data_IF_214442094689
#
_entry.id   IF_214442094689
#
_cell.length_a   1.000
_cell.length_b   1.000
_cell.length_c   1.000
_cell.angle_alpha   90.00
_cell.angle_beta   90.00
_cell.angle_gamma   90.00
#
_symmetry.space_group_name_H-M   'P 1'
#
loop_
_entity.id
_entity.type
_entity.pdbx_description
1 polymer ?
#
# COMPACT_ATOMS: atom_id res chain seq x y z
N UNK A 1 -27.83 10.14 -2.01
CA UNK A 1 -27.53 8.77 -0.86
C UNK A 1 -26.87 7.84 -2.04
N UNK A 2 -27.75 7.48 -3.05
CA UNK A 2 -27.94 6.05 -4.17
C UNK A 2 -26.58 5.77 -4.50
N UNK A 3 -25.73 6.96 -4.78
CA UNK A 3 -24.19 6.85 -5.03
C UNK A 3 -23.47 6.17 -3.87
N UNK A 4 -23.91 6.50 -3.09
CA UNK A 4 -22.71 6.15 -1.52
C UNK A 4 -22.90 4.60 -1.51
N UNK A 5 -24.65 4.08 -1.03
CA UNK A 5 -25.32 3.11 -0.91
C UNK A 5 -24.45 2.17 -2.27
N UNK A 6 -24.57 2.15 -3.89
CA UNK A 6 -23.92 1.41 -4.26
C UNK A 6 -22.01 1.36 -4.35
N UNK A 7 -21.89 2.52 -4.17
CA UNK A 7 -19.76 1.95 -3.80
C UNK A 7 -19.67 1.09 -2.18
N UNK A 8 -20.68 1.49 -1.20
CA UNK A 8 -20.67 0.55 -0.13
C UNK A 8 -21.08 -0.92 -0.54
N UNK A 9 -21.72 -1.35 -1.08
CA UNK A 9 -22.62 -2.40 -1.62
C UNK A 9 -21.33 -3.40 -2.69
N UNK A 10 -20.54 -2.29 -3.36
CA UNK A 10 -19.36 -2.51 -4.32
C UNK A 10 -18.17 -3.04 -2.84
N UNK A 11 -17.85 -2.50 -2.67
CA UNK A 11 -16.72 -3.05 -1.44
C UNK A 11 -17.32 -3.66 -0.74
N UNK A 12 -18.45 -3.80 0.01
CA UNK A 12 -19.18 -4.81 0.67
C UNK A 12 -19.05 -6.48 -0.28
N UNK A 13 -19.25 -6.40 -1.40
CA UNK A 13 -19.51 -7.64 -2.40
C UNK A 13 -17.92 -7.68 -2.67
N UNK A 14 -16.81 -6.94 -2.67
CA UNK A 14 -15.52 -6.85 -2.64
C UNK A 14 -15.23 -8.14 -1.51
N UNK A 15 -15.21 -7.32 -0.45
CA UNK A 15 -14.96 -8.00 1.27
C UNK A 15 -15.73 -9.66 1.06
N UNK A 16 -16.60 -9.43 0.44
CA UNK A 16 -17.64 -10.98 0.66
C UNK A 16 -16.76 -11.84 -0.19
N UNK A 17 -16.29 -11.54 -1.54
CA UNK A 17 -16.45 -12.54 -2.38
C UNK A 17 -14.73 -13.07 -2.59
N UNK A 18 -13.91 -12.32 -2.00
CA UNK A 18 -12.21 -12.52 -1.64
C UNK A 18 -11.91 -11.90 -0.25
N UNK A 19 -11.47 -13.16 0.94
CA UNK A 19 -11.44 -12.60 1.97
C UNK A 19 -9.53 -12.38 2.43
N UNK A 20 -9.22 -11.63 1.44
CA UNK A 20 -7.61 -11.27 1.77
C UNK A 20 -7.73 -9.93 2.32
N UNK A 21 -7.57 -9.56 4.07
CA UNK A 21 -7.31 -7.99 4.40
C UNK A 21 -6.48 -7.68 4.59
N UNK A 22 -5.79 -6.26 4.59
CA UNK A 22 -4.78 -5.84 4.82
C UNK A 22 -5.07 -4.53 5.92
N UNK A 23 -4.81 -5.02 6.84
CA UNK A 23 -4.84 -3.98 8.23
C UNK A 23 -3.98 -3.36 8.85
N UNK A 24 -3.47 -2.27 9.15
CA UNK A 24 -2.85 -1.73 10.59
C UNK A 24 -2.73 -0.73 10.51
N UNK A 25 -1.67 -0.37 11.19
CA UNK A 25 -1.56 0.74 12.51
C UNK A 25 -0.05 1.53 12.03
N UNK A 26 0.40 2.33 12.03
CA UNK A 26 1.19 3.15 12.15
C UNK A 26 1.57 4.65 12.07
N UNK A 27 2.82 5.02 12.03
CA UNK A 27 2.60 6.60 12.10
C UNK A 27 3.50 6.74 10.84
N UNK A 28 3.34 8.10 9.91
CA UNK A 28 3.77 8.93 8.87
C UNK A 28 4.90 9.89 9.22
N UNK A 29 5.99 10.20 9.10
CA UNK A 29 7.04 11.04 9.32
C UNK A 29 7.11 12.26 7.62
N UNK A 30 7.57 13.50 8.36
CA UNK A 30 7.81 14.06 7.52
C UNK A 30 6.64 15.53 7.66
N UNK A 31 6.51 16.42 6.82
CA UNK A 31 5.35 17.76 6.72
C UNK A 31 4.29 17.27 7.06
N UNK A 32 3.86 15.99 6.99
CA UNK A 32 1.69 15.37 7.10
C UNK A 32 2.28 14.55 8.39
N UNK A 33 3.27 14.78 9.61
CA UNK A 33 3.61 13.27 10.34
C UNK A 33 2.12 13.56 10.97
N UNK A 34 1.64 11.79 11.12
CA UNK A 34 0.65 11.85 12.30
C UNK A 34 0.00 10.24 12.37
N UNK A 35 -0.28 9.67 13.00
CA UNK A 35 -0.92 7.98 12.58
C UNK A 35 -1.39 7.82 11.94
N UNK A 36 -1.58 6.64 11.04
CA UNK A 36 -1.94 6.00 9.99
C UNK A 36 -2.67 5.12 10.42
N UNK A 37 -3.64 4.87 9.91
CA UNK A 37 -4.78 3.44 9.76
C UNK A 37 -4.51 3.17 8.32
N UNK A 38 -4.38 2.04 8.12
CA UNK A 38 -4.48 1.00 6.71
C UNK A 38 -5.50 0.46 7.01
N UNK A 39 -6.20 0.29 5.53
CA UNK A 39 -7.33 -0.93 5.19
C UNK A 39 -6.85 -1.37 3.71
N UNK A 40 -6.59 -2.57 3.17
CA UNK A 40 -6.02 -2.89 2.16
C UNK A 40 -6.70 -4.37 1.97
N UNK A 41 -6.13 -4.86 0.60
CA UNK A 41 -6.27 -6.07 0.12
C UNK A 41 -4.86 -6.54 -0.65
N UNK A 42 -4.91 -7.86 -0.60
CA UNK A 42 -3.66 -8.29 -0.95
C UNK A 42 -3.41 -9.87 -1.52
N UNK A 43 -3.58 -9.48 -2.49
CA UNK A 43 -3.56 -11.39 -3.37
C UNK A 43 -2.55 -11.61 -3.86
N UNK A 44 -1.97 -13.13 -4.56
CA UNK A 44 -1.60 -13.22 -5.29
C UNK A 44 -1.22 -12.69 -6.67
N UNK A 45 0.06 -11.40 -6.70
CA UNK A 45 -0.06 -10.73 -8.26
C UNK A 45 -0.88 -9.56 -7.92
N UNK A 46 -1.40 -9.02 -6.62
CA UNK A 46 -2.15 -7.86 -6.92
C UNK A 46 -2.36 -7.23 -5.20
N UNK A 47 -2.28 -6.42 -5.14
CA UNK A 47 -2.09 -5.53 -3.92
C UNK A 47 -2.72 -4.14 -4.14
N UNK A 48 -3.45 -3.75 -3.32
CA UNK A 48 -4.46 -2.70 -3.13
C UNK A 48 -4.82 -2.03 -1.33
N UNK A 49 -3.78 -0.96 -1.36
CA UNK A 49 -3.52 -0.41 0.53
C UNK A 49 -4.16 1.07 0.43
N UNK A 50 -4.95 1.32 1.45
CA UNK A 50 -5.28 2.92 1.33
C UNK A 50 -4.58 2.56 2.75
N UNK A 51 -4.15 4.07 3.08
CA UNK A 51 -3.71 4.44 4.39
C UNK A 51 -4.05 6.03 4.06
N UNK A 52 -4.87 5.89 5.62
CA UNK A 52 -5.66 7.08 6.06
C UNK A 52 -3.99 8.31 6.92
N UNK A 53 -3.59 9.22 6.81
CA UNK A 53 -3.47 9.75 7.71
C UNK A 53 -4.35 10.92 8.53
N UNK A 54 -4.51 10.61 9.69
CA UNK A 54 -5.22 11.27 10.54
C UNK A 54 -5.57 12.33 10.12
N UNK A 55 -6.55 13.03 9.99
CA UNK A 55 -7.39 14.57 9.76
C UNK A 55 -6.64 14.98 8.54
N UNK A 56 -5.79 14.53 7.81
CA UNK A 56 -4.84 15.10 7.17
C UNK A 56 -4.99 14.92 5.42
N UNK A 57 -4.84 13.58 4.75
CA UNK A 57 -5.34 12.98 3.98
C UNK A 57 -5.17 11.11 3.69
N UNK A 58 -5.56 10.73 2.58
CA UNK A 58 -5.25 9.64 2.07
C UNK A 58 -4.30 9.32 0.96
N UNK A 59 -3.96 8.00 1.13
CA UNK A 59 -2.59 7.41 0.10
C UNK A 59 -3.37 6.56 -0.40
N UNK A 60 -3.46 5.92 -1.54
CA UNK A 60 -4.16 4.89 -1.77
C UNK A 60 -3.08 4.38 -2.83
N UNK A 61 -2.21 3.15 -2.83
CA UNK A 61 -1.14 2.46 -3.13
C UNK A 61 -2.23 1.32 -3.57
N UNK A 62 -1.82 0.77 -5.30
CA UNK A 62 -2.29 -0.35 -6.17
C UNK A 62 -1.26 -0.84 -6.82
N UNK A 63 -1.16 -2.56 -6.70
CA UNK A 63 -0.49 -2.92 -8.22
C UNK A 63 -0.68 -3.79 -8.93
N UNK A 64 -0.53 -4.23 -9.62
CA UNK A 64 -0.09 -5.22 -10.12
C UNK A 64 1.20 -5.89 -10.37
N UNK A 65 1.79 -7.31 -10.11
CA UNK A 65 2.96 -7.70 -10.55
C UNK A 65 2.95 -9.09 -10.80
N UNK A 66 3.62 -9.18 -11.68
CA UNK A 66 4.27 -10.84 -11.83
C UNK A 66 5.40 -11.04 -10.71
N UNK A 67 5.63 -12.39 -10.27
CA UNK A 67 6.46 -13.08 -9.80
C UNK A 67 7.36 -14.23 -10.60
N UNK A 68 8.24 -13.79 -10.86
CA UNK A 68 9.18 -15.39 -11.36
C UNK A 68 9.71 -15.99 -10.12
N UNK A 69 10.09 -17.14 -10.56
CA UNK A 69 10.37 -18.40 -9.63
C UNK A 69 11.68 -17.62 -8.69
N UNK A 70 12.93 -16.75 -8.72
CA UNK A 70 13.18 -16.66 -7.61
C UNK A 70 13.18 -15.36 -6.81
N UNK A 71 11.49 -15.21 -7.15
CA UNK A 71 10.85 -14.24 -6.01
C UNK A 71 11.32 -12.77 -6.57
N UNK A 72 11.77 -12.56 -7.82
CA UNK A 72 11.33 -11.29 -8.66
C UNK A 72 10.36 -10.62 -8.91
N UNK A 73 9.78 -9.42 -8.41
CA UNK A 73 8.72 -8.77 -8.47
C UNK A 73 8.50 -7.74 -9.66
N UNK A 74 7.85 -7.83 -11.02
CA UNK A 74 7.62 -6.58 -11.74
C UNK A 74 6.33 -6.24 -11.76
N UNK A 75 5.83 -4.99 -12.11
CA UNK A 75 4.63 -4.65 -12.82
C UNK A 75 4.31 -3.34 -12.78
N UNK A 76 3.16 -3.13 -13.09
CA UNK A 76 2.43 -1.61 -12.89
C UNK A 76 2.20 -1.09 -11.48
N UNK A 77 2.24 0.03 -11.19
CA UNK A 77 1.08 0.26 -10.00
C UNK A 77 0.83 1.63 -10.29
N UNK A 78 0.16 2.28 -9.23
CA UNK A 78 -0.14 3.91 -8.62
C UNK A 78 -0.31 4.08 -7.42
N UNK A 79 -0.36 5.24 -7.10
CA UNK A 79 -0.22 5.88 -6.01
C UNK A 79 -0.87 6.98 -5.84
N UNK A 80 -2.34 7.28 -5.55
CA UNK A 80 -3.28 8.59 -5.35
C UNK A 80 -2.85 9.07 -4.25
N UNK A 81 -3.19 10.19 -3.98
CA UNK A 81 -3.48 10.85 -2.93
C UNK A 81 -4.93 11.97 -2.69
N UNK A 82 -5.42 11.82 -1.75
CA UNK A 82 -6.81 13.08 -1.19
C UNK A 82 -6.38 13.21 -0.41
N UNK A 83 -5.90 14.42 -0.39
CA UNK A 83 -5.93 16.11 0.81
C UNK A 83 -7.31 16.52 1.09
N UNK A 84 -7.44 16.50 2.00
CA UNK A 84 -8.89 17.04 2.21
C UNK A 84 -8.38 18.91 3.28
N UNK A 85 -7.37 18.73 3.31
CA UNK A 85 -7.32 20.15 3.86
C UNK A 85 -6.70 21.75 2.42
N UNK A 86 -6.58 20.51 1.40
CA UNK A 86 -6.12 21.70 0.12
C UNK A 86 -7.43 21.97 -1.00
N UNK A 87 -7.50 23.22 -1.07
CA UNK A 87 -8.81 23.63 -1.71
C UNK A 87 -8.74 23.24 -3.48
N UNK A 88 -7.44 23.19 -3.87
CA UNK A 88 -7.53 22.94 -4.91
C UNK A 88 -5.93 22.10 -5.20
N UNK A 89 -6.54 20.98 -6.22
CA UNK A 89 -6.35 19.51 -6.22
C UNK A 89 -6.20 18.84 -4.93
N UNK A 90 -7.65 18.46 -4.27
CA UNK A 90 -7.50 17.42 -3.33
C UNK A 90 -7.21 16.41 -3.83
N UNK A 91 -7.25 15.68 -5.08
CA UNK A 91 -7.07 14.18 -5.50
C UNK A 91 -5.63 14.47 -6.49
N UNK A 92 -4.61 13.46 -6.27
CA UNK A 92 -3.72 13.42 -7.53
C UNK A 92 -3.58 12.00 -7.52
N UNK A 93 -2.72 11.24 -8.61
CA UNK A 93 -2.55 10.18 -9.42
C UNK A 93 -1.48 10.23 -9.92
N UNK A 94 -0.45 9.30 -10.02
CA UNK A 94 0.64 8.86 -10.47
C UNK A 94 0.77 7.61 -10.63
N UNK A 95 1.77 7.30 -11.41
CA UNK A 95 1.78 5.62 -11.62
C UNK A 95 3.36 5.36 -12.29
N UNK A 96 3.27 3.79 -12.26
CA UNK A 96 4.59 3.62 -13.16
C UNK A 96 4.75 2.31 -12.74
N UNK A 97 6.24 2.24 -13.73
CA UNK A 97 7.00 0.45 -12.96
C UNK A 97 7.24 0.71 -11.70
N UNK A 98 7.29 -1.42 -10.58
CA UNK A 98 7.75 -1.28 -9.73
C UNK A 98 8.59 -2.46 -10.16
N UNK A 99 9.97 -2.57 -9.39
CA UNK A 99 10.36 -3.48 -9.24
C UNK A 99 10.44 -3.88 -7.56
N UNK A 100 11.32 -5.47 -7.82
CA UNK A 100 11.15 -5.76 -6.11
C UNK A 100 11.24 -7.19 -6.18
N UNK A 101 11.43 -7.69 -4.77
CA UNK A 101 11.89 -8.85 -4.31
C UNK A 101 11.24 -9.25 -3.24
N UNK A 102 10.24 -10.82 -3.12
CA UNK A 102 9.70 -11.27 -2.04
C UNK A 102 10.36 -12.43 -1.94
N UNK A 103 10.42 -13.10 -0.56
CA UNK A 103 9.82 -14.36 -0.28
C UNK A 103 9.46 -14.58 0.84
N UNK A 104 9.33 -15.63 1.90
CA UNK A 104 8.95 -16.14 2.90
C UNK A 104 8.82 -14.86 4.28
N UNK A 105 10.24 -13.85 4.53
CA UNK A 105 9.97 -13.26 5.42
C UNK A 105 10.36 -11.84 5.46
N UNK A 106 10.64 -11.67 3.89
CA UNK A 106 10.91 -10.10 3.06
C UNK A 106 9.97 -9.97 2.02
N UNK A 107 9.49 -8.56 1.63
CA UNK A 107 9.12 -8.37 0.91
C UNK A 107 9.84 -6.76 0.87
N UNK A 108 10.05 -6.54 -0.78
CA UNK A 108 10.84 -5.44 -0.89
C UNK A 108 10.24 -4.70 -2.38
N UNK A 109 10.17 -3.54 -2.55
CA UNK A 109 9.49 -3.15 -3.41
C UNK A 109 10.09 -1.55 -3.76
N UNK A 110 10.62 -1.37 -4.87
CA UNK A 110 10.85 0.23 -5.38
C UNK A 110 10.52 0.64 -6.55
N UNK A 111 9.64 1.53 -6.80
CA UNK A 111 9.14 2.00 -8.06
C UNK A 111 9.69 3.96 -8.58
N UNK A 112 9.27 3.83 -10.04
CA UNK A 112 8.79 5.15 -9.99
C UNK A 112 7.91 5.74 -10.54
N UNK A 113 6.94 6.43 -10.22
CA UNK A 113 5.69 7.25 -9.94
C UNK A 113 6.12 8.29 -10.94
N UNK A 114 5.59 8.68 -11.21
CA UNK A 114 5.30 9.90 -12.42
C UNK A 114 3.48 10.44 -13.04
N UNK A 115 3.13 11.40 -13.04
CA UNK A 115 2.29 11.49 -14.36
C UNK A 115 2.78 11.63 -15.57
N UNK A 116 3.40 11.22 -16.08
CA UNK A 116 4.49 11.67 -17.25
C UNK A 116 3.74 12.64 -18.29
N UNK A 117 3.65 13.55 -17.40
CA UNK A 117 3.20 15.25 -18.34
C UNK A 117 4.28 15.95 -18.52
N UNK A 118 4.92 15.72 -17.28
CA UNK A 118 6.65 16.64 -17.34
C UNK A 118 7.66 15.98 -16.57
N UNK A 119 9.19 16.37 -17.39
CA UNK A 119 9.93 15.90 -16.50
C UNK A 119 10.00 16.36 -15.20
N UNK A 120 10.24 15.25 -14.22
CA UNK A 120 10.46 15.47 -13.29
C UNK A 120 11.71 15.05 -12.39
N UNK A 121 11.80 15.76 -11.51
CA UNK A 121 13.27 14.92 -10.53
C UNK A 121 13.26 13.66 -9.96
N UNK A 122 13.97 12.82 -10.87
CA UNK A 122 13.87 11.46 -10.44
C UNK A 122 13.43 11.15 -8.91
N UNK A 123 14.05 11.93 -7.46
CA UNK A 123 14.07 11.97 -6.27
C UNK A 123 12.56 11.92 -6.24
N UNK A 124 12.42 12.95 -6.93
CA UNK A 124 10.66 13.06 -6.33
C UNK A 124 9.33 11.78 -6.96
N UNK A 125 9.89 10.99 -7.57
CA UNK A 125 9.31 10.11 -8.58
C UNK A 125 9.29 8.75 -7.68
N UNK A 126 10.53 8.55 -6.73
CA UNK A 126 10.66 7.41 -6.28
C UNK A 126 9.87 7.10 -5.05
N UNK A 127 9.41 5.60 -5.33
CA UNK A 127 8.49 5.17 -3.80
C UNK A 127 9.98 3.71 -3.72
N UNK A 128 9.20 3.69 -2.53
CA UNK A 128 10.25 2.42 -1.86
C UNK A 128 9.31 1.71 -0.97
N UNK A 129 9.16 0.64 -0.64
CA UNK A 129 8.78 -0.35 0.66
C UNK A 129 9.56 -1.57 1.03
N UNK A 130 9.50 -1.51 2.32
CA UNK A 130 10.48 -2.50 2.90
C UNK A 130 9.66 -2.84 4.09
N UNK A 131 9.08 -4.55 4.09
CA UNK A 131 8.26 -4.99 4.76
C UNK A 131 8.73 -6.72 4.92
N UNK A 132 8.74 -6.71 6.41
CA UNK A 132 9.35 -7.42 7.19
C UNK A 132 8.32 -8.65 8.05
N UNK A 133 8.05 -10.10 7.57
CA UNK A 133 7.23 -10.89 8.15
C UNK A 133 7.71 -11.44 9.39
N UNK A 134 7.17 -11.06 10.48
CA UNK A 134 7.19 -11.79 12.23
C UNK A 134 6.95 -13.41 12.02
N UNK A 135 7.82 -13.80 12.93
CA UNK A 135 7.74 -15.54 12.53
C UNK A 135 7.12 -15.92 13.63
N UNK A 136 6.34 -17.09 13.20
CA UNK A 136 5.39 -17.44 13.89
C UNK A 136 6.11 -17.79 15.35
N UNK A 137 5.39 -17.61 16.25
CA UNK A 137 5.84 -18.28 17.50
C UNK A 137 5.95 -19.58 17.50
N UNK A 138 7.04 -20.45 18.55
CA UNK A 138 7.52 -21.90 18.30
C UNK A 138 6.08 -22.45 18.48
N UNK A 139 5.85 -23.38 17.68
CA UNK A 139 4.57 -24.12 17.94
C UNK A 139 3.03 -23.96 17.82
N UNK A 140 2.79 -22.68 17.11
CA UNK A 140 2.32 -22.50 16.51
C UNK A 140 2.11 -21.78 15.03
N UNK A 141 1.38 -22.40 13.85
CA UNK A 141 0.86 -21.68 12.93
C UNK A 141 0.10 -20.59 12.49
N UNK A 142 0.65 -19.34 12.46
CA UNK A 142 -0.62 -18.41 12.28
C UNK A 142 -1.57 -18.31 10.89
N UNK A 143 -2.80 -18.36 10.67
CA UNK A 143 -3.26 -17.98 9.40
C UNK A 143 -2.85 -16.53 8.95
N UNK A 144 -2.57 -15.33 9.65
CA UNK A 144 -2.53 -14.03 9.49
C UNK A 144 -0.99 -13.67 9.96
N UNK A 145 -0.46 -12.94 9.03
CA UNK A 145 0.99 -12.67 9.45
C UNK A 145 1.07 -11.22 9.83
N UNK A 146 1.92 -10.94 11.01
CA UNK A 146 2.02 -9.74 11.47
C UNK A 146 3.05 -9.65 10.64
N UNK A 147 3.41 -8.14 10.24
CA UNK A 147 4.25 -7.44 9.39
C UNK A 147 4.90 -5.84 9.86
N UNK A 148 5.36 -5.66 9.78
CA UNK A 148 6.32 -4.57 9.93
C UNK A 148 6.86 -3.81 8.66
N UNK A 149 6.35 -2.48 8.18
CA UNK A 149 6.30 -2.41 6.72
C UNK A 149 6.88 -0.99 6.98
N UNK A 150 7.98 -0.30 6.37
CA UNK A 150 8.86 0.96 5.82
C UNK A 150 8.34 1.39 4.47
N UNK A 151 7.54 2.72 4.42
CA UNK A 151 7.48 2.99 3.19
C UNK A 151 8.16 4.43 2.89
N UNK A 152 8.03 4.83 1.63
CA UNK A 152 9.06 5.96 1.54
C UNK A 152 8.14 6.39 0.13
N UNK A 153 7.87 8.11 0.38
CA UNK A 153 7.26 8.47 -0.99
C UNK A 153 7.72 10.08 -0.94
N UNK A 154 8.05 11.01 -1.85
CA UNK A 154 8.50 12.18 -2.22
C UNK A 154 8.81 12.68 -0.65
N UNK A 155 9.65 12.55 0.39
CA UNK A 155 10.23 13.28 1.63
C UNK A 155 8.73 12.64 2.83
N UNK A 156 8.30 11.91 2.18
CA UNK A 156 7.63 11.22 3.14
C UNK A 156 7.76 9.80 3.89
N UNK A 157 8.27 9.35 4.82
CA UNK A 157 8.21 8.33 5.66
C UNK A 157 7.66 7.64 6.30
N UNK A 158 6.82 6.52 6.52
CA UNK A 158 6.56 5.87 7.03
C UNK A 158 6.15 4.53 7.57
N UNK A 159 6.13 3.89 8.65
CA UNK A 159 6.40 2.70 9.51
C UNK A 159 5.25 2.06 10.23
N UNK A 160 4.91 1.19 9.59
CA UNK A 160 3.30 0.45 9.81
C UNK A 160 3.61 -1.38 10.28
N UNK A 161 2.96 -1.00 11.28
CA UNK A 161 2.36 -2.69 11.50
C UNK A 161 1.23 -3.26 11.30
N UNK A 162 1.44 -4.76 10.23
CA UNK A 162 0.14 -4.51 9.86
C UNK A 162 -0.62 -6.33 10.27
N UNK A 163 -1.72 -6.95 10.03
CA UNK A 163 -1.60 -7.90 9.90
C UNK A 163 -2.14 -8.48 8.96
N UNK A 164 -1.98 -9.72 7.81
CA UNK A 164 -2.42 -9.61 6.66
C UNK A 164 -2.93 -11.55 6.79
N UNK A 165 -4.25 -11.19 6.28
CA UNK A 165 -5.04 -12.71 6.04
C UNK A 165 -5.66 -12.51 4.83
N UNK A 166 -5.62 -14.06 4.73
CA UNK A 166 -4.70 -15.46 5.09
C UNK A 166 -3.25 -14.99 3.76
N UNK A 167 -2.20 -15.73 5.26
CA UNK A 167 -0.93 -15.24 4.30
C UNK A 167 -0.67 -16.66 4.03
N UNK A 168 -0.57 -17.14 2.74
CA UNK A 168 -0.33 -17.95 1.78
C UNK A 168 1.57 -19.05 2.27
#
# INVERSE_FOLDING_TARGET
>A
MFKRSIVFCFLVIITLAYAYFNIGIGYNYGELSNWVLRAGYEYIGFNLNADWTLNKLWNIYASVYFEADLGILVGPAIYATYDYNSSSNAFSVVYGPILGFSNKQLFVQVGYFSDFTTFTDVSNAIFASLRFYVPDPPGMKMVDKLYIEAQYYRGSFKILVGLLEPYF
#
